data_IF_891513975257
#
_entry.id   IF_891513975257
#
_cell.length_a   1.000
_cell.length_b   1.000
_cell.length_c   1.000
_cell.angle_alpha   90.00
_cell.angle_beta   90.00
_cell.angle_gamma   90.00
#
_symmetry.space_group_name_H-M   'P 1'
#
loop_
_entity.id
_entity.type
_entity.pdbx_description
1 polymer ?
#
# COMPACT_ATOMS: atom_id res chain seq x y z
N UNK A 1 -7.40 -40.89 23.47
CA UNK A 1 -6.57 -40.92 24.66
C UNK A 1 -5.96 -42.29 23.65
N UNK A 2 -4.49 -43.08 23.38
CA UNK A 2 -3.81 -43.85 23.13
C UNK A 2 -3.53 -43.75 24.17
N UNK A 3 -3.46 -44.94 25.11
CA UNK A 3 -2.54 -46.24 26.03
C UNK A 3 -1.48 -45.45 26.26
N UNK A 4 -0.49 -45.91 27.01
CA UNK A 4 0.01 -46.39 28.10
C UNK A 4 0.98 -47.32 27.10
N UNK A 5 2.46 -46.86 26.35
CA UNK A 5 3.00 -47.68 25.91
C UNK A 5 4.39 -47.89 26.85
N UNK A 6 4.56 -49.13 27.15
CA UNK A 6 5.60 -49.02 27.39
C UNK A 6 6.91 -48.43 27.15
N UNK A 7 7.68 -48.06 28.01
CA UNK A 7 8.65 -47.36 27.44
C UNK A 7 10.08 -48.08 27.52
N UNK A 8 10.70 -48.54 26.36
CA UNK A 8 12.00 -49.41 26.42
C UNK A 8 13.16 -48.35 26.55
N UNK A 9 13.64 -47.88 27.39
CA UNK A 9 15.00 -46.99 27.88
C UNK A 9 15.81 -47.94 27.31
N UNK A 10 16.87 -47.66 26.55
CA UNK A 10 18.26 -47.71 26.44
C UNK A 10 18.83 -48.43 27.91
N UNK A 11 18.81 -47.54 28.81
CA UNK A 11 19.51 -47.20 30.09
C UNK A 11 18.64 -48.19 30.99
N UNK A 12 19.40 -49.61 31.12
CA UNK A 12 19.11 -50.62 31.92
C UNK A 12 18.62 -50.04 34.02
N UNK A 13 19.00 -49.02 34.30
CA UNK A 13 18.93 -47.51 35.51
C UNK A 13 17.61 -47.18 34.92
N UNK A 14 16.92 -46.76 34.02
CA UNK A 14 15.79 -45.85 33.82
C UNK A 14 14.51 -45.85 34.54
N UNK A 15 13.98 -45.24 35.59
CA UNK A 15 13.26 -44.95 36.66
C UNK A 15 11.83 -44.69 35.67
N UNK A 16 11.60 -44.32 34.63
CA UNK A 16 10.26 -44.43 33.96
C UNK A 16 9.75 -45.36 33.29
N UNK A 17 8.60 -45.90 33.59
CA UNK A 17 7.73 -46.72 33.82
C UNK A 17 6.60 -46.61 32.78
N UNK A 18 6.31 -45.32 32.67
CA UNK A 18 5.06 -44.52 31.94
C UNK A 18 5.37 -43.89 31.29
N UNK A 19 4.51 -43.60 30.19
CA UNK A 19 4.73 -42.04 29.50
C UNK A 19 2.81 -42.08 29.10
N UNK A 20 2.49 -40.37 28.99
CA UNK A 20 1.26 -39.56 28.16
C UNK A 20 1.82 -39.03 27.25
N UNK A 21 1.24 -39.24 26.20
CA UNK A 21 2.05 -38.48 24.77
C UNK A 21 0.41 -37.86 24.43
N UNK A 22 0.72 -36.24 24.77
CA UNK A 22 -0.45 -35.90 23.60
C UNK A 22 -0.02 -34.45 22.56
N UNK A 23 -1.47 -34.30 21.64
CA UNK A 23 -1.02 -33.62 20.99
C UNK A 23 -1.22 -32.22 21.10
N UNK A 24 -0.10 -31.17 20.84
CA UNK A 24 -0.81 -29.83 20.87
C UNK A 24 -1.15 -29.44 19.44
N UNK A 25 -2.12 -28.60 19.17
CA UNK A 25 -3.00 -28.75 18.70
C UNK A 25 -3.38 -27.10 18.11
N UNK A 26 -2.72 -26.44 17.37
CA UNK A 26 -3.15 -25.00 16.68
C UNK A 26 -3.50 -25.10 15.25
N UNK A 27 -5.27 -24.67 15.10
CA UNK A 27 -6.49 -24.52 14.35
C UNK A 27 -6.64 -26.06 13.75
N UNK A 28 -6.58 -26.54 14.92
CA UNK A 28 -6.90 -28.47 14.44
C UNK A 28 -5.69 -29.12 13.86
N UNK A 29 -4.66 -28.70 13.97
CA UNK A 29 -3.54 -29.16 12.96
C UNK A 29 -2.89 -29.75 14.41
N UNK A 30 -1.97 -30.52 14.26
CA UNK A 30 -0.66 -30.85 15.70
C UNK A 30 0.39 -30.70 14.83
N UNK A 31 0.87 -29.53 15.56
CA UNK A 31 2.25 -29.09 16.15
C UNK A 31 3.43 -29.38 16.74
N UNK A 32 3.02 -29.82 17.49
CA UNK A 32 4.06 -30.40 18.75
C UNK A 32 3.24 -31.44 19.69
N UNK A 33 4.19 -32.49 20.12
CA UNK A 33 3.50 -32.98 21.38
C UNK A 33 3.78 -32.85 22.48
N UNK A 34 3.03 -32.57 23.70
CA UNK A 34 3.62 -32.59 24.98
C UNK A 34 4.01 -34.30 26.20
N UNK A 35 4.86 -34.51 26.19
CA UNK A 35 5.22 -35.79 26.66
C UNK A 35 5.41 -35.50 28.27
N UNK A 36 4.37 -36.63 29.15
CA UNK A 36 4.61 -36.56 30.10
C UNK A 36 4.99 -38.25 31.04
N UNK A 37 6.33 -38.05 31.40
CA UNK A 37 7.08 -39.72 32.15
C UNK A 37 6.64 -39.66 33.96
N UNK A 38 6.31 -40.69 34.06
CA UNK A 38 5.96 -41.26 35.45
C UNK A 38 7.28 -42.25 35.62
N UNK A 39 7.50 -42.68 37.15
CA UNK A 39 8.19 -43.12 37.73
C UNK A 39 7.53 -44.57 38.12
N UNK A 40 6.52 -44.77 38.36
CA UNK A 40 5.62 -45.80 38.79
C UNK A 40 4.71 -46.51 37.52
N UNK A 41 4.65 -47.51 37.32
CA UNK A 41 3.54 -48.16 36.30
C UNK A 41 2.37 -48.47 37.30
N UNK A 42 1.80 -47.76 38.30
CA UNK A 42 0.43 -47.82 38.94
C UNK A 42 -0.06 -47.15 37.79
N UNK A 43 -1.73 -48.05 37.75
CA UNK A 43 -2.35 -47.08 36.72
C UNK A 43 -2.64 -45.81 36.72
N UNK A 44 -2.11 -44.89 35.85
CA UNK A 44 -2.18 -43.16 35.66
C UNK A 44 -3.42 -43.44 36.22
N UNK A 45 -3.85 -42.35 37.16
CA UNK A 45 -4.99 -42.09 37.82
C UNK A 45 -5.71 -41.25 36.82
N UNK A 46 -7.41 -41.77 36.54
CA UNK A 46 -7.75 -40.60 35.99
C UNK A 46 -7.43 -39.40 36.09
N UNK A 47 -7.09 -38.61 37.58
CA UNK A 47 -6.88 -37.39 37.33
C UNK A 47 -5.73 -36.79 36.54
N UNK A 48 -4.83 -37.84 36.95
CA UNK A 48 -3.44 -37.72 35.81
C UNK A 48 -3.69 -37.05 35.09
N UNK A 49 -4.45 -38.05 34.31
CA UNK A 49 -5.01 -38.00 32.40
C UNK A 49 -5.82 -36.40 32.38
N UNK A 50 -6.69 -36.24 33.21
CA UNK A 50 -7.46 -35.20 32.83
C UNK A 50 -6.62 -33.52 33.16
N UNK A 51 -5.54 -34.08 33.58
CA UNK A 51 -5.01 -32.82 33.84
C UNK A 51 -3.63 -32.67 32.84
N UNK A 52 -2.96 -33.46 32.43
CA UNK A 52 -1.98 -34.01 31.30
C UNK A 52 -3.10 -33.07 30.07
N UNK A 53 -4.24 -33.56 30.13
CA UNK A 53 -5.07 -33.42 28.45
C UNK A 53 -5.64 -31.75 29.17
N UNK A 54 -5.96 -31.25 30.34
CA UNK A 54 -6.22 -29.90 30.73
C UNK A 54 -4.74 -28.86 30.22
N UNK A 55 -3.66 -29.48 30.82
CA UNK A 55 -2.28 -28.93 30.49
C UNK A 55 -1.85 -29.07 29.05
N UNK A 56 -2.39 -29.98 28.24
CA UNK A 56 -2.36 -29.82 26.60
C UNK A 56 -3.43 -28.78 26.01
N UNK A 57 -4.58 -28.79 26.45
CA UNK A 57 -5.60 -27.86 26.01
C UNK A 57 -4.68 -26.23 26.26
N UNK A 58 -4.28 -25.83 27.16
CA UNK A 58 -3.57 -25.00 27.66
C UNK A 58 -2.45 -24.46 26.71
N UNK A 59 -1.57 -25.09 26.79
CA UNK A 59 -0.68 -25.28 25.84
C UNK A 59 -0.92 -25.06 23.89
N UNK A 60 -1.80 -25.92 23.82
CA UNK A 60 -2.05 -25.49 22.72
C UNK A 60 -2.74 -23.75 22.56
N UNK A 61 -3.88 -23.55 22.69
CA UNK A 61 -4.46 -22.53 23.09
C UNK A 61 -2.87 -21.33 23.45
N UNK A 62 -2.58 -21.65 24.60
CA UNK A 62 -0.63 -20.53 23.99
C UNK A 62 -0.14 -20.15 22.67
N UNK A 63 -0.21 -21.50 21.72
CA UNK A 63 0.65 -21.79 20.83
C UNK A 63 -0.14 -20.55 19.83
N UNK A 64 -1.53 -21.12 19.71
CA UNK A 64 -2.18 -20.14 18.72
C UNK A 64 -2.35 -18.83 19.37
N UNK A 65 -2.34 -18.65 20.14
CA UNK A 65 -2.52 -16.91 21.03
C UNK A 65 -0.95 -16.46 20.53
N UNK A 66 -0.07 -16.58 20.72
CA UNK A 66 1.26 -16.43 20.00
C UNK A 66 1.30 -16.65 18.48
N UNK A 67 0.66 -17.68 17.39
CA UNK A 67 0.62 -17.24 16.21
C UNK A 67 -0.19 -16.12 15.89
N UNK A 68 -1.00 -15.97 16.15
CA UNK A 68 -1.89 -14.69 16.02
C UNK A 68 -0.96 -13.26 16.26
N UNK A 69 -0.54 -13.24 17.28
CA UNK A 69 0.45 -12.36 17.78
C UNK A 69 1.23 -11.88 16.51
N UNK A 70 2.20 -12.88 16.21
CA UNK A 70 3.20 -12.93 15.39
C UNK A 70 2.67 -12.05 13.93
N UNK A 71 1.49 -13.15 13.07
CA UNK A 71 0.13 -12.42 12.71
C UNK A 71 0.32 -11.29 11.99
N UNK A 72 -0.75 -10.50 13.43
CA UNK A 72 -1.23 -9.50 13.55
C UNK A 72 0.51 -7.89 13.62
N UNK A 73 1.48 -8.46 13.95
CA UNK A 73 2.53 -7.74 14.15
C UNK A 73 2.88 -7.76 12.63
N UNK A 74 3.51 -8.92 12.11
CA UNK A 74 3.85 -9.06 10.52
C UNK A 74 2.64 -8.09 10.05
N UNK A 75 1.27 -7.98 9.70
CA UNK A 75 0.61 -7.53 9.13
C UNK A 75 1.08 -5.65 9.17
N UNK A 76 1.12 -5.18 10.86
CA UNK A 76 1.44 -4.12 10.76
C UNK A 76 2.96 -3.42 10.56
N UNK A 77 3.84 -4.25 10.38
CA UNK A 77 4.77 -3.91 9.56
C UNK A 77 4.84 -4.29 8.34
N UNK A 78 3.81 -4.97 7.72
CA UNK A 78 3.70 -4.51 6.52
C UNK A 78 2.82 -3.61 5.94
N UNK A 79 1.64 -2.99 7.24
CA UNK A 79 1.16 -1.78 6.47
C UNK A 79 2.25 -0.45 6.87
N UNK A 80 2.96 -1.14 7.73
CA UNK A 80 4.09 0.86 8.25
C UNK A 80 5.20 0.29 6.70
N UNK A 81 5.38 -0.25 6.16
CA UNK A 81 6.57 -0.61 5.08
C UNK A 81 5.58 0.36 3.89
N UNK A 82 3.97 -0.19 3.81
CA UNK A 82 3.91 0.29 2.47
C UNK A 82 3.24 1.98 3.02
N UNK A 83 3.06 2.48 4.01
CA UNK A 83 3.05 3.58 4.19
C UNK A 83 3.83 4.05 4.26
N UNK A 84 5.31 4.24 4.50
CA UNK A 84 6.70 4.51 3.97
C UNK A 84 6.79 4.41 2.43
N UNK A 85 6.66 3.60 1.91
CA UNK A 85 6.79 3.25 0.52
C UNK A 85 5.78 4.12 -0.21
N UNK A 86 4.93 4.85 0.01
CA UNK A 86 4.18 5.95 -0.28
C UNK A 86 5.17 7.37 -0.37
N UNK A 87 5.68 7.38 0.58
CA UNK A 87 6.31 8.96 1.07
C UNK A 87 7.74 8.38 -0.60
N UNK A 88 8.13 9.69 -1.45
CA UNK A 88 8.68 9.32 -1.93
C UNK A 88 10.45 9.99 -1.96
N UNK A 89 11.20 9.47 -1.02
CA UNK A 89 12.17 9.70 -0.30
C UNK A 89 13.06 11.16 -1.22
N UNK A 90 13.20 10.70 -2.29
CA UNK A 90 14.01 11.70 -3.08
C UNK A 90 13.23 12.80 -3.24
N UNK A 91 11.61 12.71 -3.19
CA UNK A 91 10.66 14.08 -3.09
C UNK A 91 11.13 14.75 -2.25
N UNK A 92 11.04 14.05 -1.04
CA UNK A 92 11.38 14.69 0.09
C UNK A 92 12.65 15.81 0.50
N UNK A 93 14.00 14.80 0.18
CA UNK A 93 15.41 15.43 -0.33
C UNK A 93 15.31 16.69 -1.01
N UNK A 94 14.84 16.67 -1.95
CA UNK A 94 14.98 17.80 -3.40
C UNK A 94 14.35 19.18 -2.65
N UNK A 95 13.00 18.56 -2.27
CA UNK A 95 12.34 19.57 -1.30
C UNK A 95 12.78 20.41 -0.30
N UNK A 96 13.61 19.88 0.29
CA UNK A 96 14.20 19.95 1.49
C UNK A 96 15.65 21.04 1.24
N UNK A 97 15.99 20.60 0.12
CA UNK A 97 17.43 21.25 -0.39
C UNK A 97 16.96 22.62 -1.43
N UNK A 98 15.65 22.21 -2.12
CA UNK A 98 15.14 23.62 -2.33
C UNK A 98 14.66 24.58 -1.16
N UNK A 99 14.19 24.23 -0.27
CA UNK A 99 13.92 25.37 0.94
C UNK A 99 14.83 25.86 1.36
N UNK A 100 15.79 24.82 2.09
CA UNK A 100 17.33 25.31 2.07
C UNK A 100 18.01 26.32 1.48
N UNK A 101 18.20 26.35 -0.12
CA UNK A 101 18.83 27.24 -0.37
C UNK A 101 18.02 29.07 -0.63
N UNK A 102 16.51 28.59 -0.53
CA UNK A 102 15.82 29.55 -0.82
C UNK A 102 15.70 30.52 0.63
N UNK A 103 16.22 29.86 2.30
CA UNK A 103 16.07 30.63 3.27
C UNK A 103 17.15 31.75 3.26
N UNK A 104 18.16 31.95 2.27
CA UNK A 104 18.85 33.18 2.32
C UNK A 104 18.55 34.01 1.26
N UNK A 105 17.64 33.30 0.19
CA UNK A 105 17.36 34.31 -0.77
C UNK A 105 15.91 34.69 -0.99
N UNK A 106 14.80 34.05 -0.83
CA UNK A 106 13.49 34.49 -0.14
C UNK A 106 12.88 33.79 0.77
N UNK A 107 12.95 34.36 1.93
CA UNK A 107 12.72 33.46 3.17
C UNK A 107 11.11 33.43 3.40
N UNK A 108 10.25 34.49 2.51
CA UNK A 108 9.12 33.98 2.56
C UNK A 108 8.63 33.05 1.75
N UNK A 109 9.12 33.17 0.27
CA UNK A 109 8.98 31.71 -0.39
C UNK A 109 9.54 30.31 0.55
N UNK A 110 10.82 30.40 0.93
CA UNK A 110 10.99 29.48 1.78
C UNK A 110 9.68 28.84 2.81
N UNK A 111 9.29 29.74 3.42
CA UNK A 111 8.19 29.62 4.22
C UNK A 111 7.15 29.13 4.03
N UNK A 112 6.45 29.39 2.69
CA UNK A 112 4.97 29.16 2.31
C UNK A 112 5.67 27.69 1.67
N UNK A 113 6.95 27.53 1.08
CA UNK A 113 6.87 26.36 1.06
C UNK A 113 6.93 24.90 1.76
N UNK A 114 7.36 25.84 3.08
CA UNK A 114 7.86 24.39 3.97
C UNK A 114 6.22 24.10 4.62
N UNK A 115 5.39 25.06 4.90
CA UNK A 115 4.07 24.95 4.87
C UNK A 115 3.53 23.97 4.15
N UNK A 116 3.53 24.02 2.34
CA UNK A 116 2.70 23.00 1.90
C UNK A 116 4.01 21.68 1.66
N UNK A 117 4.98 21.61 1.56
CA UNK A 117 5.13 20.76 2.44
C UNK A 117 5.01 19.94 3.38
N UNK A 118 4.67 20.65 4.75
CA UNK A 118 3.82 19.69 5.93
C UNK A 118 2.68 19.20 5.84
N UNK A 119 1.72 20.46 5.01
CA UNK A 119 0.28 19.72 4.58
C UNK A 119 0.38 18.61 3.50
N UNK A 120 1.03 18.40 2.79
CA UNK A 120 1.56 17.35 1.74
C UNK A 120 1.64 16.19 2.11
N UNK A 121 3.21 16.14 3.52
CA UNK A 121 3.14 14.79 4.13
C UNK A 121 1.83 14.26 5.11
N UNK A 122 0.96 15.43 5.55
CA UNK A 122 -0.11 15.09 6.41
C UNK A 122 -1.07 14.64 5.45
N UNK A 123 -1.63 15.41 4.77
CA UNK A 123 -2.56 14.46 3.56
C UNK A 123 -2.33 13.20 2.92
N UNK A 124 -1.25 13.25 2.56
CA UNK A 124 -0.48 11.66 2.51
C UNK A 124 -0.66 10.58 3.44
N UNK A 125 -0.66 11.21 4.81
CA UNK A 125 -0.94 10.42 6.11
C UNK A 125 -2.01 9.87 6.42
N UNK A 126 -3.13 11.05 5.94
CA UNK A 126 -4.63 10.79 6.10
C UNK A 126 -5.44 9.86 5.29
N UNK A 127 -4.69 10.48 4.00
CA UNK A 127 -5.18 9.74 2.94
C UNK A 127 -5.16 8.13 2.68
N UNK A 128 -4.34 7.53 3.22
CA UNK A 128 -3.74 6.22 3.32
C UNK A 128 -4.99 5.64 4.27
N UNK A 129 -5.46 6.10 4.68
CA UNK A 129 -6.24 5.19 6.02
C UNK A 129 -8.07 5.25 5.52
N UNK A 130 -7.90 6.47 4.16
CA UNK A 130 -9.22 6.60 3.90
C UNK A 130 -9.50 5.20 2.61
N UNK A 131 -11.03 5.12 2.48
CA UNK A 131 -11.06 3.96 1.29
C UNK A 131 -11.54 5.18 -0.08
N UNK A 132 -12.28 5.88 0.10
CA UNK A 132 -12.70 7.46 -0.37
C UNK A 132 -11.92 8.82 -0.42
N UNK A 133 -12.07 9.61 -1.29
CA UNK A 133 -11.52 10.91 -0.22
C UNK A 133 -12.26 11.64 -1.77
N UNK A 134 -12.90 12.68 -1.23
CA UNK A 134 -13.45 13.86 -2.47
C UNK A 134 -12.05 14.28 -3.39
N UNK A 135 -13.36 14.29 -4.52
CA UNK A 135 -12.06 14.77 -5.68
C UNK A 135 -10.76 16.01 -5.39
N UNK A 136 -11.42 17.21 -4.69
CA UNK A 136 -10.52 18.59 -3.96
C UNK A 136 -9.56 17.98 -3.37
N UNK A 137 -9.81 16.97 -2.35
CA UNK A 137 -8.29 16.67 -1.80
C UNK A 137 -7.17 16.21 -2.75
N UNK A 138 -7.66 15.65 -3.62
CA UNK A 138 -6.61 14.77 -4.63
C UNK A 138 -6.13 15.79 -5.83
N UNK A 139 -6.56 17.27 -5.71
CA UNK A 139 -6.26 18.06 -6.26
C UNK A 139 -5.41 19.28 -5.24
N UNK A 140 -6.04 19.08 -3.71
CA UNK A 140 -4.87 19.72 -3.55
C UNK A 140 -3.35 19.26 -2.75
N UNK A 141 -3.45 17.95 -3.22
CA UNK A 141 -2.46 16.74 -3.10
C UNK A 141 -1.35 17.35 -4.08
N UNK A 142 -2.33 17.04 -5.44
CA UNK A 142 -1.12 17.70 -6.58
C UNK A 142 -1.02 18.76 -6.85
N UNK A 143 -1.56 20.18 -6.20
CA UNK A 143 -1.15 21.36 -6.04
C UNK A 143 0.24 21.67 -5.20
N UNK A 144 0.16 20.93 -4.13
CA UNK A 144 1.02 20.92 -3.52
C UNK A 144 1.82 20.71 -3.42
N UNK A 145 2.70 19.29 -4.02
CA UNK A 145 3.13 18.62 -5.16
C UNK A 145 3.80 19.54 -6.18
N UNK A 146 3.22 19.60 -7.14
CA UNK A 146 3.25 20.92 -8.60
C UNK A 146 3.95 22.51 -7.75
N UNK A 147 3.60 22.99 -6.22
CA UNK A 147 4.09 24.30 -6.21
C UNK A 147 5.71 23.53 -5.57
N UNK A 148 6.33 22.77 -4.92
CA UNK A 148 7.24 22.38 -4.53
C UNK A 148 8.38 21.87 -6.08
N UNK A 149 7.72 21.39 -6.90
CA UNK A 149 8.53 21.22 -8.04
C UNK A 149 8.81 22.41 -8.94
N UNK A 150 8.03 22.85 -8.99
CA UNK A 150 8.22 24.23 -9.99
C UNK A 150 9.13 25.49 -9.20
N UNK A 151 9.11 25.44 -7.59
CA UNK A 151 10.18 25.74 -7.50
C UNK A 151 11.39 25.58 -7.60
N UNK A 152 11.45 23.91 -7.71
CA UNK A 152 12.71 24.09 -8.03
C UNK A 152 13.04 23.93 -9.20
N UNK A 153 12.41 24.10 -10.51
CA UNK A 153 12.36 23.81 -11.69
C UNK A 153 11.39 25.14 -12.20
N UNK A 154 11.83 26.48 -12.14
CA UNK A 154 11.22 27.47 -12.90
C UNK A 154 10.76 26.87 -13.93
N UNK A 155 9.76 26.89 -15.34
CA UNK A 155 9.31 27.37 -16.41
C UNK A 155 9.99 26.14 -17.29
N UNK A 156 9.76 24.64 -16.30
CA UNK A 156 9.89 23.73 -16.98
C UNK A 156 8.73 22.48 -17.51
N UNK A 157 7.81 22.72 -16.02
CA UNK A 157 6.54 22.06 -16.84
C UNK A 157 5.42 23.62 -16.82
N UNK A 158 4.52 23.29 -17.64
CA UNK A 158 3.24 23.61 -17.35
C UNK A 158 2.12 23.01 -17.37
N UNK A 159 1.44 23.18 -16.00
CA UNK A 159 0.14 22.21 -15.42
C UNK A 159 -0.97 22.89 -15.41
N UNK A 160 -1.83 22.22 -16.49
CA UNK A 160 -2.75 22.61 -16.29
C UNK A 160 -4.46 22.37 -15.86
N UNK A 161 -5.04 22.32 -14.81
CA UNK A 161 -5.98 21.54 -14.30
C UNK A 161 -7.25 22.49 -14.80
N UNK A 162 -8.23 21.14 -15.65
CA UNK A 162 -9.48 21.76 -16.06
C UNK A 162 -10.23 20.60 -15.47
N UNK A 163 -11.10 21.29 -14.28
CA UNK A 163 -11.84 20.10 -13.31
C UNK A 163 -13.32 21.11 -13.58
N UNK A 164 -14.50 20.34 -13.82
CA UNK A 164 -15.62 20.89 -13.62
C UNK A 164 -16.07 21.02 -11.84
N UNK A 165 -15.89 22.06 -11.82
CA UNK A 165 -16.56 22.56 -10.18
C UNK A 165 -17.31 21.64 -9.26
N UNK A 166 -18.25 21.03 -10.03
CA UNK A 166 -19.29 20.23 -9.77
C UNK A 166 -19.05 18.67 -9.52
N UNK A 167 -18.04 18.51 -9.68
CA UNK A 167 -17.01 17.15 -9.77
C UNK A 167 -16.25 17.38 -8.55
N UNK A 168 -15.86 18.05 -7.86
CA UNK A 168 -14.89 18.19 -6.70
C UNK A 168 -15.04 17.86 -5.63
N UNK A 169 -16.48 17.52 -5.08
CA UNK A 169 -17.02 16.80 -4.14
C UNK A 169 -16.93 15.05 -4.35
N UNK A 170 -16.74 14.46 -5.21
CA UNK A 170 -16.87 13.09 -6.26
C UNK A 170 -16.00 12.27 -5.37
N UNK A 171 -16.63 11.38 -4.46
CA UNK A 171 -15.48 10.70 -3.75
C UNK A 171 -14.61 9.68 -4.57
N UNK A 172 -13.33 9.73 -4.49
CA UNK A 172 -12.88 8.75 -5.32
C UNK A 172 -11.61 7.72 -4.76
N UNK A 173 -10.89 6.67 -4.75
CA UNK A 173 -9.80 6.38 -4.33
C UNK A 173 -8.16 7.42 -4.26
N UNK A 174 -8.19 7.51 -2.70
CA UNK A 174 -7.06 8.59 -2.94
C UNK A 174 -5.97 7.51 -3.20
N UNK A 175 -4.84 8.36 -3.48
CA UNK A 175 -3.72 8.65 -4.46
C UNK A 175 -3.98 8.45 -6.34
N UNK A 176 -5.00 8.32 -6.74
CA UNK A 176 -5.29 8.27 -8.34
C UNK A 176 -4.66 9.16 -9.02
N UNK A 177 -4.81 10.60 -9.04
CA UNK A 177 -4.18 11.62 -9.59
C UNK A 177 -3.35 11.86 -9.17
N UNK A 178 -2.37 12.20 -8.11
CA UNK A 178 -1.30 12.39 -7.91
C UNK A 178 0.04 11.55 -8.73
N UNK A 179 -0.28 10.25 -8.55
CA UNK A 179 1.25 9.65 -9.29
C UNK A 179 0.89 9.33 -10.20
N UNK A 180 -0.03 9.91 -11.16
CA UNK A 180 -0.30 10.34 -12.54
C UNK A 180 0.57 11.38 -12.87
N UNK A 181 0.23 12.70 -12.06
CA UNK A 181 1.26 13.87 -12.60
C UNK A 181 2.48 13.77 -12.10
N UNK A 182 2.84 13.43 -11.30
CA UNK A 182 4.15 12.86 -10.43
C UNK A 182 5.08 12.03 -11.83
N UNK A 183 4.73 10.83 -12.18
CA UNK A 183 4.61 10.46 -13.74
C UNK A 183 4.84 11.08 -14.53
N UNK A 184 3.92 12.03 -15.13
CA UNK A 184 4.34 12.77 -16.43
C UNK A 184 5.82 13.67 -15.60
N UNK A 185 5.53 14.44 -14.93
CA UNK A 185 6.58 15.24 -14.07
C UNK A 185 7.77 14.46 -14.21
N UNK A 186 8.26 13.40 -14.10
CA UNK A 186 9.00 12.67 -13.76
C UNK A 186 9.93 12.41 -15.23
N UNK A 187 8.97 11.39 -16.14
CA UNK A 187 9.25 10.83 -16.83
C UNK A 187 9.28 11.60 -18.65
N UNK A 188 8.17 12.39 -18.57
CA UNK A 188 7.63 13.02 -19.68
C UNK A 188 8.98 13.70 -20.42
N UNK A 189 9.42 14.12 -19.35
CA UNK A 189 10.01 15.44 -20.01
C UNK A 189 12.00 15.52 -20.19
N UNK A 190 12.33 15.34 -20.75
CA UNK A 190 14.28 15.03 -20.65
C UNK A 190 14.66 16.62 -19.73
N UNK A 191 15.91 16.96 -19.42
CA UNK A 191 16.46 17.81 -18.31
C UNK A 191 16.57 18.97 -19.48
N UNK A 192 16.17 19.06 -20.52
CA UNK A 192 16.60 19.99 -21.74
C UNK A 192 15.10 20.82 -22.49
N UNK A 193 14.30 20.02 -21.96
CA UNK A 193 12.66 20.28 -23.05
C UNK A 193 11.67 20.54 -21.50
N UNK A 194 11.09 21.72 -21.49
CA UNK A 194 9.52 22.26 -21.40
C UNK A 194 8.79 21.51 -21.70
N UNK A 195 7.26 21.14 -21.13
CA UNK A 195 6.09 20.57 -21.54
C UNK A 195 5.36 20.91 -20.79
N UNK A 196 3.99 20.45 -21.20
CA UNK A 196 3.06 20.20 -20.53
C UNK A 196 2.11 19.43 -20.03
N UNK A 197 1.57 19.33 -18.86
CA UNK A 197 0.50 18.20 -18.17
C UNK A 197 -0.60 18.65 -18.41
N UNK A 198 -1.68 18.09 -18.98
CA UNK A 198 -2.75 18.40 -18.61
C UNK A 198 -3.79 17.06 -17.71
N UNK A 199 -4.50 17.85 -16.65
CA UNK A 199 -5.32 16.85 -15.76
C UNK A 199 -6.67 17.87 -16.32
N UNK A 200 -7.78 16.53 -16.58
CA UNK A 200 -9.22 17.16 -17.20
C UNK A 200 -10.34 15.83 -15.95
N UNK A 201 -11.13 16.50 -15.12
CA UNK A 201 -12.05 16.05 -14.84
C UNK A 201 -13.63 16.48 -15.46
N UNK A 202 -14.30 15.29 -16.16
CA UNK A 202 -15.33 16.11 -16.48
C UNK A 202 -16.11 14.35 -16.25
N UNK A 203 -18.11 14.65 -16.74
CA UNK A 203 -18.94 13.86 -16.21
C UNK A 203 -19.34 13.16 -17.98
N UNK A 204 -18.89 11.69 -18.24
CA UNK A 204 -19.67 11.26 -19.41
C UNK A 204 -20.50 10.23 -19.52
N UNK A 205 -21.38 10.35 -19.98
CA UNK A 205 -22.01 8.51 -19.62
C UNK A 205 -22.91 8.63 -18.35
N UNK A 206 -22.61 9.60 -17.11
CA UNK A 206 -22.70 8.78 -15.88
C UNK A 206 -21.98 8.44 -15.13
N UNK A 207 -20.63 8.25 -15.91
CA UNK A 207 -19.43 8.11 -15.19
C UNK A 207 -18.23 9.42 -14.73
N UNK A 208 -17.45 9.56 -13.88
CA UNK A 208 -16.80 10.27 -13.76
C UNK A 208 -15.22 9.37 -14.76
N UNK A 209 -15.17 10.81 -15.71
CA UNK A 209 -13.70 10.75 -16.44
C UNK A 209 -13.26 11.34 -16.08
N UNK A 210 -11.24 10.73 -15.61
CA UNK A 210 -10.46 11.51 -14.86
C UNK A 210 -9.32 11.07 -15.90
N UNK A 211 -8.70 12.22 -16.80
CA UNK A 211 -7.57 12.28 -17.66
C UNK A 211 -6.56 13.25 -17.58
N UNK A 212 -5.53 12.71 -17.58
CA UNK A 212 -4.14 13.21 -17.61
C UNK A 212 -3.10 12.82 -18.49
N UNK A 213 -2.96 13.84 -19.21
CA UNK A 213 -2.24 14.01 -20.54
C UNK A 213 -1.18 14.70 -20.37
N UNK A 214 0.31 13.99 -20.87
CA UNK A 214 1.28 14.90 -21.44
C UNK A 214 2.05 15.32 -22.86
N UNK A 215 2.94 16.27 -23.03
CA UNK A 215 3.03 16.26 -24.70
C UNK A 215 4.87 15.60 -24.51
N UNK A 216 4.71 15.04 -23.59
CA UNK A 216 6.50 14.19 -23.31
C UNK A 216 7.07 13.19 -24.58
N UNK A 217 7.99 12.98 -23.81
CA UNK A 217 8.79 11.71 -25.11
C UNK A 217 7.44 10.60 -25.63
N UNK A 218 6.58 10.30 -24.82
CA UNK A 218 6.11 8.93 -24.43
C UNK A 218 6.64 7.69 -24.41
N UNK A 219 5.97 6.49 -24.51
CA UNK A 219 6.48 5.28 -23.92
C UNK A 219 6.84 4.50 -25.08
N UNK A 220 7.42 3.29 -24.95
CA UNK A 220 8.04 2.64 -25.86
C UNK A 220 6.58 1.60 -26.26
N UNK A 221 6.08 0.87 -27.71
CA UNK A 221 5.22 0.01 -27.55
C UNK A 221 5.64 -1.10 -26.35
N UNK A 222 6.65 -1.36 -26.23
CA UNK A 222 6.96 -2.89 -25.56
C UNK A 222 6.80 -2.40 -24.18
N UNK A 223 7.29 -1.28 -23.33
CA UNK A 223 7.03 -1.24 -22.52
C UNK A 223 5.30 -0.49 -22.02
N UNK A 224 4.99 -0.28 -22.95
CA UNK A 224 3.41 -0.24 -23.06
C UNK A 224 2.74 -1.23 -22.59
N UNK A 225 3.08 -2.55 -22.97
CA UNK A 225 2.68 -3.85 -23.07
C UNK A 225 2.46 -4.41 -21.60
N UNK A 226 3.56 -3.76 -20.59
CA UNK A 226 3.74 -4.37 -19.31
C UNK A 226 3.73 -3.57 -18.60
N UNK A 227 3.19 -2.07 -18.67
CA UNK A 227 2.71 -0.73 -17.50
C UNK A 227 1.29 -1.20 -17.33
N UNK A 228 0.62 -1.05 -16.37
CA UNK A 228 -0.56 -1.44 -14.94
C UNK A 228 -1.03 -3.30 -15.56
N UNK A 229 -0.07 -4.12 -16.33
CA UNK A 229 -0.31 -5.05 -16.00
C UNK A 229 0.78 -6.15 -14.90
N UNK A 230 1.96 -5.41 -14.57
CA UNK A 230 3.14 -5.75 -14.07
C UNK A 230 3.87 -5.18 -13.46
N UNK A 231 4.22 -5.17 -12.21
CA UNK A 231 5.27 -4.02 -11.36
C UNK A 231 7.05 -4.23 -12.42
N UNK A 232 6.93 -2.97 -13.01
CA UNK A 232 8.22 -2.97 -14.31
C UNK A 232 9.40 -2.36 -13.12
N UNK A 233 10.64 -2.78 -13.35
CA UNK A 233 11.71 -1.88 -12.06
C UNK A 233 12.51 -1.30 -13.51
N UNK A 234 12.08 -0.15 -13.33
CA UNK A 234 12.41 1.25 -13.94
C UNK A 234 13.74 1.55 -13.14
N UNK A 235 14.73 2.24 -13.57
CA UNK A 235 16.36 2.47 -13.16
C UNK A 235 15.84 4.05 -11.91
N UNK A 236 14.53 4.27 -11.46
CA UNK A 236 14.50 5.36 -10.21
C UNK A 236 13.27 5.60 -10.20
N UNK A 237 12.22 4.36 -10.19
CA UNK A 237 10.95 4.43 -9.86
C UNK A 237 10.39 2.67 -9.82
N UNK A 238 9.31 2.24 -8.75
CA UNK A 238 9.05 1.26 -8.92
C UNK A 238 7.97 1.64 -10.07
N UNK A 239 8.17 0.60 -10.85
CA UNK A 239 7.00 0.98 -12.16
C UNK A 239 5.59 0.59 -11.55
N UNK A 240 5.24 0.51 -10.33
CA UNK A 240 4.18 -0.21 -9.59
C UNK A 240 3.26 0.93 -9.45
N UNK A 241 3.45 2.10 -9.38
CA UNK A 241 2.27 3.47 -9.20
C UNK A 241 1.15 3.19 -9.92
N UNK A 242 1.22 2.82 -11.54
CA UNK A 242 -0.31 2.90 -13.05
C UNK A 242 -0.39 1.17 -12.40
N UNK A 243 0.22 0.60 -11.63
CA UNK A 243 -0.69 -0.76 -11.16
C UNK A 243 -0.97 -0.90 -10.37
N UNK A 244 -0.51 -0.01 -9.21
CA UNK A 244 -1.35 0.14 -7.83
C UNK A 244 -2.73 0.79 -7.92
N UNK A 245 -2.65 1.78 -9.12
CA UNK A 245 -3.72 2.89 -9.05
C UNK A 245 -4.89 1.61 -10.14
N UNK A 246 -4.65 1.06 -10.78
CA UNK A 246 -5.32 0.33 -11.35
C UNK A 246 -6.14 -1.19 -10.94
N UNK A 247 -5.01 -1.47 -10.19
CA UNK A 247 -5.97 -2.73 -8.86
C UNK A 247 -6.59 -2.27 -8.20
N UNK A 248 -6.05 -1.36 -7.55
CA UNK A 248 -6.88 -0.41 -6.54
C UNK A 248 -8.64 0.38 -7.34
N UNK A 249 -8.79 0.74 -8.21
CA UNK A 249 -9.65 0.59 -8.82
C UNK A 249 -10.29 -0.85 -9.53
N UNK A 250 -9.77 -1.35 -9.58
CA UNK A 250 -10.23 -2.54 -9.63
C UNK A 250 -11.20 -3.22 -8.61
N UNK A 251 -10.19 -3.63 -7.29
CA UNK A 251 -10.38 -4.12 -6.03
C UNK A 251 -11.80 -3.27 -5.56
N UNK A 252 -12.06 -1.91 -5.88
CA UNK A 252 -13.23 -1.02 -5.43
C UNK A 252 -14.38 -0.98 -6.27
N UNK A 253 -14.19 -1.16 -7.56
CA UNK A 253 -15.24 -0.62 -8.60
C UNK A 253 -15.68 -2.02 -9.70
N UNK A 254 -15.13 -3.30 -9.63
CA UNK A 254 -14.81 -4.02 -10.60
C UNK A 254 -14.71 -3.85 -12.07
N UNK A 255 -15.62 -4.47 -12.39
CA UNK A 255 -15.77 -4.48 -13.82
C UNK A 255 -16.68 -2.85 -14.77
N UNK A 256 -16.89 -2.25 -13.55
CA UNK A 256 -18.02 -1.21 -13.56
C UNK A 256 -16.92 0.18 -13.58
N UNK A 257 -15.67 0.21 -13.18
CA UNK A 257 -14.48 1.30 -13.90
C UNK A 257 -13.62 0.54 -14.54
N UNK A 258 -12.89 1.61 -15.36
CA UNK A 258 -11.97 1.24 -16.72
C UNK A 258 -10.34 2.02 -16.20
N UNK A 259 -9.60 1.62 -16.24
CA UNK A 259 -8.22 2.17 -16.53
C UNK A 259 -7.35 2.08 -18.13
N UNK A 260 -7.02 2.96 -18.81
CA UNK A 260 -6.53 2.89 -20.17
C UNK A 260 -5.22 3.87 -19.89
N UNK A 261 -4.36 3.55 -21.34
CA UNK A 261 -2.98 4.13 -21.24
C UNK A 261 -2.50 4.07 -22.56
N UNK A 262 -3.04 5.33 -22.94
CA UNK A 262 -2.50 5.27 -24.32
C UNK A 262 -1.14 6.39 -24.99
N UNK A 263 -0.10 5.76 -25.36
CA UNK A 263 1.22 6.34 -25.64
C UNK A 263 1.81 5.97 -26.57
N UNK A 264 2.62 7.07 -27.15
CA UNK A 264 3.73 6.91 -28.66
C UNK A 264 4.52 7.82 -28.40
N UNK A 265 5.22 7.05 -28.77
CA UNK A 265 7.07 7.83 -28.84
C UNK A 265 7.04 8.94 -29.47
N UNK A 266 7.69 10.46 -28.54
CA UNK A 266 7.52 11.59 -29.14
C UNK A 266 5.85 12.23 -29.08
N UNK A 267 4.83 11.84 -28.85
CA UNK A 267 3.82 12.05 -28.90
C UNK A 267 3.03 12.35 -26.99
N UNK A 268 3.82 11.93 -26.33
CA UNK A 268 3.42 11.79 -24.72
C UNK A 268 2.57 10.71 -24.59
N UNK A 269 2.03 10.94 -23.52
CA UNK A 269 1.09 10.13 -22.90
C UNK A 269 -0.41 10.54 -22.39
N UNK A 270 -1.03 9.75 -22.52
CA UNK A 270 -2.49 9.60 -21.76
C UNK A 270 -2.84 8.41 -21.24
N UNK A 271 -3.37 8.77 -19.81
CA UNK A 271 -3.65 7.79 -19.20
C UNK A 271 -5.20 8.23 -18.22
N UNK A 272 -6.58 7.71 -18.78
CA UNK A 272 -7.89 8.11 -18.57
C UNK A 272 -8.41 6.58 -17.58
N UNK A 273 -8.97 7.54 -16.38
CA UNK A 273 -9.70 6.67 -15.57
C UNK A 273 -11.36 6.88 -15.97
N UNK A 274 -12.24 5.98 -15.48
CA UNK A 274 -13.67 6.05 -15.75
C UNK A 274 -13.75 5.64 -14.66
N UNK A 275 -15.00 5.97 -13.38
CA UNK A 275 -15.14 5.82 -12.57
C UNK A 275 -17.21 5.62 -12.47
N UNK A 276 -17.42 4.79 -11.81
CA UNK A 276 -19.29 4.98 -11.80
C UNK A 276 -19.09 5.75 -10.64
N UNK A 277 -20.23 7.15 -11.34
CA UNK A 277 -20.94 8.09 -10.32
C UNK A 277 -22.06 7.37 -9.35
N UNK A 278 -22.00 6.84 -7.94
CA UNK A 278 -22.76 6.11 -7.19
C UNK A 278 -24.37 7.31 -7.04
N UNK A 279 -25.48 7.05 -6.94
CA UNK A 279 -26.58 7.73 -6.72
C UNK A 279 -26.08 8.81 -5.42
N UNK A 280 -25.82 8.40 -4.44
CA UNK A 280 -24.94 9.06 -3.50
C UNK A 280 -23.82 10.24 -3.67
N UNK A 281 -23.67 9.94 -4.63
CA UNK A 281 -22.53 11.39 -5.25
C UNK A 281 -23.68 12.30 -6.03
N UNK A 282 -24.10 12.26 -6.25
CA UNK A 282 -25.10 13.14 -6.99
C UNK A 282 -26.12 13.85 -6.17
N UNK A 283 -25.16 15.19 -5.83
CA UNK A 283 -25.57 15.92 -4.72
C UNK A 283 -25.81 16.86 -5.62
N UNK A 284 -26.79 17.96 -5.53
CA UNK A 284 -27.93 18.62 -6.22
C UNK A 284 -27.05 19.77 -6.33
#
# INVERSE_FOLDING_TARGET
AKTAQDIQCLDPNCPLQAAIVLPLKVHAKTVGTLKLYFKASSKLDRVEQELAEGLSNLFSVQLEMAELEIQRRLLKDAEIKALQAQVHPHFLFNAINTISSLIRTDADKARSLLIKLSTFFRSNLQGARQMLIPLEKELEHVEAYLTIEQARFPDRYNVKLDIAPALERVLIPPFTLQPLVENAIRYAFPKAKSGTVKVRAFQEGGNLVLLTEDDGKGISTELLGSLGNQTVDSSGGTGTALWNIKKRIEEIYGQNASFHIESSMNKGTKVSITLPLTKQQKVG
#
